data_IF_536637510958
#
_entry.id   IF_536637510958
#
_cell.length_a   1.000
_cell.length_b   1.000
_cell.length_c   1.000
_cell.angle_alpha   90.00
_cell.angle_beta   90.00
_cell.angle_gamma   90.00
#
_symmetry.space_group_name_H-M   'P 1'
#
loop_
_entity.id
_entity.type
_entity.pdbx_description
1 polymer ?
#
# COMPACT_ATOMS: atom_id res chain seq x y z
N UNK A 1 24.24 -18.14 -18.94
CA UNK A 1 23.67 -16.84 -17.55
C UNK A 1 23.17 -15.84 -17.94
N UNK A 2 21.49 -16.60 -17.87
CA UNK A 2 20.28 -15.29 -17.70
C UNK A 2 20.37 -14.63 -16.64
N UNK A 3 20.79 -13.47 -17.12
CA UNK A 3 20.85 -12.30 -16.20
C UNK A 3 18.73 -12.05 -16.41
N UNK A 4 18.38 -12.87 -15.47
CA UNK A 4 16.88 -12.51 -15.70
C UNK A 4 16.86 -11.24 -14.77
N UNK A 5 16.18 -9.94 -15.61
CA UNK A 5 16.31 -8.64 -14.98
C UNK A 5 14.75 -8.94 -13.78
N UNK A 6 15.05 -8.47 -12.41
CA UNK A 6 14.08 -7.89 -11.62
C UNK A 6 13.24 -6.70 -11.95
N UNK A 7 12.33 -6.85 -11.80
CA UNK A 7 10.96 -5.74 -11.97
C UNK A 7 11.26 -5.11 -10.37
N UNK A 8 11.00 -3.75 -10.36
CA UNK A 8 11.10 -2.68 -9.09
C UNK A 8 10.47 -1.94 -8.78
N UNK A 9 9.81 -1.79 -8.76
CA UNK A 9 8.40 -1.23 -8.35
C UNK A 9 8.40 0.21 -6.86
N UNK A 10 8.72 1.11 -6.91
CA UNK A 10 8.52 2.32 -6.74
C UNK A 10 7.49 3.14 -6.09
N UNK A 11 6.54 2.74 -5.51
CA UNK A 11 4.93 2.53 -5.22
C UNK A 11 4.94 3.97 -4.14
N UNK A 12 3.85 4.43 -4.70
CA UNK A 12 3.62 5.97 -4.23
C UNK A 12 2.90 6.28 -2.99
N UNK A 13 2.21 5.01 -2.36
CA UNK A 13 0.93 4.37 -1.49
C UNK A 13 -0.08 4.69 -1.50
N UNK A 14 -0.60 4.06 -0.67
CA UNK A 14 -2.72 3.60 -0.81
C UNK A 14 -2.96 3.38 0.87
N UNK A 15 -1.97 3.79 1.58
CA UNK A 15 -2.92 4.15 2.89
C UNK A 15 -3.79 5.30 2.75
N UNK A 16 -4.94 5.05 3.91
CA UNK A 16 -5.83 6.06 4.00
C UNK A 16 -5.14 7.65 4.61
N UNK A 17 -4.12 7.02 5.75
CA UNK A 17 -3.64 8.42 6.48
C UNK A 17 -4.35 9.28 6.96
N UNK A 18 -4.35 10.82 7.16
CA UNK A 18 -5.43 11.54 7.17
C UNK A 18 -6.27 11.70 6.20
N UNK A 19 -7.00 11.06 5.23
CA UNK A 19 -7.58 11.29 4.21
C UNK A 19 -9.19 11.25 5.03
N UNK A 20 -10.03 12.58 4.30
CA UNK A 20 -11.31 12.47 4.46
C UNK A 20 -11.61 11.75 3.54
N UNK A 21 -12.37 10.60 4.03
CA UNK A 21 -12.98 9.90 2.52
C UNK A 21 -14.97 10.37 2.53
N UNK A 22 -15.39 10.56 3.72
CA UNK A 22 -16.89 11.33 3.78
C UNK A 22 -16.77 12.12 4.56
N UNK A 23 -17.65 13.32 3.76
CA UNK A 23 -18.41 14.68 4.31
C UNK A 23 -17.54 15.74 4.98
N UNK A 24 -16.54 16.37 4.49
CA UNK A 24 -16.77 16.57 2.69
C UNK A 24 -15.53 15.55 2.65
N UNK A 25 -15.94 15.25 1.51
CA UNK A 25 -14.06 14.10 1.26
C UNK A 25 -13.29 14.80 0.89
N UNK A 26 -11.81 14.09 0.76
CA UNK A 26 -10.71 15.39 0.78
C UNK A 26 -10.43 16.06 -0.86
N UNK A 27 -11.09 15.26 -1.80
CA UNK A 27 -11.48 15.47 -3.08
C UNK A 27 -12.88 14.84 -3.62
N UNK A 28 -13.28 15.25 -4.56
CA UNK A 28 -14.47 14.53 -5.59
C UNK A 28 -13.55 13.16 -6.08
N UNK A 29 -13.93 12.19 -5.75
CA UNK A 29 -14.19 10.98 -6.34
C UNK A 29 -12.86 10.22 -5.53
N UNK A 30 -12.44 10.79 -4.06
CA UNK A 30 -11.31 9.76 -3.59
C UNK A 30 -11.36 8.80 -3.14
N UNK A 31 -13.14 8.36 -3.47
CA UNK A 31 -13.13 6.65 -2.81
C UNK A 31 -13.26 5.66 -3.96
N UNK A 32 -13.39 6.20 -4.90
CA UNK A 32 -13.19 5.90 -6.53
C UNK A 32 -11.80 5.35 -7.23
N UNK A 33 -11.00 6.44 -6.39
CA UNK A 33 -9.55 6.34 -7.04
C UNK A 33 -8.75 5.31 -5.69
N UNK A 34 -9.45 5.35 -4.61
CA UNK A 34 -8.85 4.00 -4.23
C UNK A 34 -9.24 2.60 -4.31
N UNK A 35 -10.24 2.61 -4.76
CA UNK A 35 -11.09 1.37 -5.39
C UNK A 35 -10.40 1.09 -6.54
N UNK A 36 -10.27 1.95 -7.56
CA UNK A 36 -9.32 1.84 -9.07
C UNK A 36 -7.74 1.11 -8.71
N UNK A 37 -7.17 2.05 -7.67
CA UNK A 37 -5.64 2.25 -7.08
C UNK A 37 -5.63 -0.01 -6.47
N UNK A 38 -6.42 -0.20 -5.85
CA UNK A 38 -6.71 -1.66 -5.57
C UNK A 38 -6.65 -2.93 -6.79
N UNK A 39 -7.88 -1.89 -7.68
CA UNK A 39 -8.11 -3.12 -8.97
C UNK A 39 -7.06 -3.08 -9.64
N UNK A 40 -6.66 -2.08 -10.13
CA UNK A 40 -5.33 -1.94 -11.03
C UNK A 40 -4.10 -2.91 -10.47
N UNK A 41 -3.57 -3.02 -9.31
CA UNK A 41 -2.36 -3.74 -7.98
C UNK A 41 -2.81 -4.85 -7.98
N UNK A 42 -4.02 -5.44 -8.03
CA UNK A 42 -3.91 -6.47 -7.44
C UNK A 42 -3.32 -7.93 -8.19
N UNK A 43 -3.21 -7.78 -9.25
CA UNK A 43 -2.35 -8.71 -10.02
C UNK A 43 -0.87 -8.49 -10.11
N UNK A 44 -0.38 -7.18 -9.59
CA UNK A 44 1.14 -6.77 -9.79
C UNK A 44 1.83 -7.61 -8.62
N UNK A 45 3.03 -8.37 -9.05
CA UNK A 45 4.70 -8.99 -8.25
C UNK A 45 5.56 -8.86 -8.70
N UNK A 46 5.25 -7.51 -8.09
CA UNK A 46 6.91 -7.34 -8.55
C UNK A 46 8.23 -7.54 -7.93
N UNK A 47 9.37 -7.92 -8.23
CA UNK A 47 10.44 -8.57 -7.12
C UNK A 47 10.69 -7.66 -6.45
N UNK A 48 11.02 -6.35 -6.52
CA UNK A 48 11.77 -5.75 -5.41
C UNK A 48 10.36 -4.51 -5.43
N UNK A 49 9.54 -4.47 -3.90
CA UNK A 49 8.57 -4.08 -3.59
C UNK A 49 9.70 -2.62 -2.89
N UNK A 50 9.22 -1.21 -3.01
CA UNK A 50 9.92 -0.01 -2.45
C UNK A 50 8.77 0.98 -2.25
N UNK A 51 8.47 1.71 -1.45
CA UNK A 51 7.62 2.98 -1.30
C UNK A 51 8.43 4.32 -0.58
N UNK A 52 7.35 5.35 -0.43
CA UNK A 52 7.91 6.65 -0.18
C UNK A 52 7.98 6.79 1.67
N UNK A 53 7.53 5.73 2.05
CA UNK A 53 8.36 5.54 3.62
C UNK A 53 8.62 4.22 4.13
N UNK A 54 9.73 3.91 4.61
CA UNK A 54 10.03 2.74 4.74
C UNK A 54 9.61 1.48 5.71
N UNK A 55 8.68 1.80 6.31
CA UNK A 55 7.81 0.62 6.88
C UNK A 55 7.10 0.20 6.16
N UNK A 56 6.55 0.64 5.03
CA UNK A 56 5.84 -0.44 4.29
C UNK A 56 6.41 -1.34 3.52
N UNK A 57 7.62 -1.31 3.35
CA UNK A 57 8.30 -2.59 3.01
C UNK A 57 9.64 -2.90 3.49
N UNK A 58 9.22 -2.48 5.14
CA UNK A 58 10.06 -3.11 6.56
C UNK A 58 11.54 -2.71 5.96
N UNK A 59 12.17 -2.20 5.50
CA UNK A 59 13.23 -1.63 5.09
C UNK A 59 14.32 -1.72 6.26
N UNK A 60 13.95 -1.41 7.48
CA UNK A 60 15.09 -1.54 8.49
C UNK A 60 15.42 -3.45 8.79
N UNK A 61 14.51 -4.12 8.92
CA UNK A 61 14.45 -5.74 8.56
C UNK A 61 15.27 -6.18 7.55
N UNK A 62 15.29 -5.67 6.06
CA UNK A 62 15.76 -5.95 5.07
C UNK A 62 16.84 -5.11 5.02
N UNK A 63 17.37 -4.19 5.63
CA UNK A 63 19.07 -3.59 5.62
C UNK A 63 19.86 -4.32 6.65
N UNK A 64 19.45 -5.03 7.91
CA UNK A 64 19.95 -5.76 8.82
C UNK A 64 20.07 -7.60 7.92
N UNK A 65 19.62 -7.54 7.08
CA UNK A 65 20.07 -8.99 6.25
C UNK A 65 21.29 -8.77 4.96
N UNK A 66 20.90 -7.31 4.30
CA UNK A 66 21.85 -6.90 3.26
C UNK A 66 23.18 -6.87 4.51
N UNK A 67 23.33 -6.91 5.19
CA UNK A 67 24.50 -6.14 6.13
C UNK A 67 24.95 -7.57 6.72
N UNK A 68 24.14 -8.22 6.99
CA UNK A 68 24.66 -9.65 7.27
C UNK A 68 25.09 -10.87 5.97
N UNK A 69 24.83 -10.16 4.61
CA UNK A 69 25.67 -10.55 3.27
C UNK A 69 24.38 -10.97 2.45
N UNK A 70 22.87 -11.03 2.99
CA UNK A 70 22.09 -12.01 2.45
C UNK A 70 21.87 -10.30 0.74
N UNK A 71 22.30 -10.98 -0.37
CA UNK A 71 22.61 -10.08 -1.17
C UNK A 71 20.94 -10.12 -2.16
N UNK A 72 20.21 -10.55 -1.70
CA UNK A 72 18.68 -10.42 -2.16
C UNK A 72 17.66 -9.95 -1.23
N UNK A 73 18.48 -9.93 0.11
CA UNK A 73 17.44 -9.07 1.37
C UNK A 73 15.80 -8.33 0.68
N UNK A 74 16.28 -7.66 -0.36
CA UNK A 74 14.91 -7.02 -0.96
C UNK A 74 13.82 -7.53 -1.98
N UNK A 75 14.25 -8.60 -2.29
CA UNK A 75 13.86 -9.65 -3.19
C UNK A 75 12.78 -10.60 -2.37
N UNK A 76 11.58 -10.13 -2.91
CA UNK A 76 10.38 -10.72 -2.15
C UNK A 76 8.98 -10.00 -2.86
N UNK A 77 8.68 -11.28 -4.02
CA UNK A 77 7.51 -11.10 -5.10
C UNK A 77 6.04 -10.94 -4.26
N UNK A 78 5.95 -11.56 -2.85
CA UNK A 78 5.02 -11.28 -2.11
C UNK A 78 4.63 -9.66 -1.14
N UNK A 79 5.89 -9.23 -0.82
CA UNK A 79 6.15 -8.01 -0.03
C UNK A 79 4.38 -7.16 -0.25
N UNK A 80 4.76 -6.91 -1.76
CA UNK A 80 3.60 -5.67 -2.73
C UNK A 80 2.29 -6.28 -2.50
N UNK A 81 1.72 -8.07 -2.78
CA UNK A 81 0.09 -8.28 -2.57
C UNK A 81 0.32 -8.23 -1.35
N UNK A 82 1.12 -8.28 -0.20
CA UNK A 82 0.44 -8.24 1.45
C UNK A 82 0.69 -6.74 1.90
N UNK A 83 1.00 -5.88 1.49
CA UNK A 83 0.70 -4.68 1.43
C UNK A 83 -0.65 -3.99 0.91
N UNK A 84 -0.67 -4.37 -0.64
CA UNK A 84 -2.02 -4.39 -0.97
C UNK A 84 -3.13 -4.66 -0.28
N UNK A 85 -3.38 -5.74 0.10
CA UNK A 85 -4.53 -6.89 0.15
C UNK A 85 -4.53 -5.67 2.06
N UNK A 86 -3.29 -5.33 2.69
CA UNK A 86 -3.50 -4.82 4.28
C UNK A 86 -4.22 -3.23 3.98
N UNK A 87 -3.50 -2.70 2.85
CA UNK A 87 -3.89 -0.82 2.19
C UNK A 87 -5.62 -0.83 1.97
N UNK A 88 -5.90 -2.41 1.46
CA UNK A 88 -7.56 -2.68 1.03
C UNK A 88 -8.49 -2.48 2.22
N UNK A 89 -7.82 -2.77 3.29
CA UNK A 89 -8.56 -3.93 4.20
C UNK A 89 -8.56 -2.83 5.63
N UNK A 90 -7.45 -1.68 5.54
CA UNK A 90 -7.40 -0.53 6.32
C UNK A 90 -8.35 0.30 5.62
N UNK A 91 -9.06 0.63 4.35
CA UNK A 91 -9.62 1.80 3.30
C UNK A 91 -10.50 1.36 3.83
N UNK A 92 -11.14 -0.14 3.48
CA UNK A 92 -12.56 -0.54 3.80
C UNK A 92 -13.60 -0.09 5.62
N UNK A 93 -12.16 -0.17 6.31
CA UNK A 93 -12.71 -0.02 7.77
C UNK A 93 -12.74 1.52 7.89
N UNK A 94 -11.88 2.06 7.53
CA UNK A 94 -11.79 3.81 7.37
C UNK A 94 -13.07 4.17 6.42
N UNK A 95 -13.16 4.07 5.64
CA UNK A 95 -14.44 3.78 4.93
C UNK A 95 -15.88 3.87 5.41
N UNK A 96 -16.28 3.03 6.04
CA UNK A 96 -17.07 2.54 7.63
C UNK A 96 -17.19 3.11 8.70
N UNK A 97 -16.36 3.73 9.19
CA UNK A 97 -16.04 4.63 10.34
C UNK A 97 -16.22 5.91 10.30
N UNK A 98 -15.74 6.29 8.65
CA UNK A 98 -15.86 7.89 8.63
C UNK A 98 -17.43 8.04 7.96
N UNK A 99 -17.95 7.40 7.72
CA UNK A 99 -19.59 7.32 7.48
C UNK A 99 -20.66 6.57 8.29
N UNK A 100 -20.07 6.02 9.39
CA UNK A 100 -21.06 6.16 10.54
C UNK A 100 -20.93 7.18 11.23
N UNK A 101 -19.61 8.18 11.34
CA UNK A 101 -19.32 9.32 12.25
C UNK A 101 -19.63 9.71 11.49
N UNK A 102 -20.15 10.25 10.06
CA UNK A 102 -20.77 11.60 9.47
C UNK A 102 -22.42 11.25 9.60
N UNK A 103 -22.96 9.84 9.49
CA UNK A 103 -24.39 9.68 9.91
C UNK A 103 -25.11 10.59 11.46
N UNK A 104 -23.82 10.09 12.22
CA UNK A 104 -24.19 10.44 13.59
C UNK A 104 -24.09 11.89 14.41
N UNK A 105 -23.14 12.81 12.87
CA UNK A 105 -23.16 14.06 13.23
C UNK A 105 -24.56 14.85 12.62
N UNK A 106 -25.54 14.40 12.00
CA UNK A 106 -26.94 14.71 11.23
C UNK A 106 -27.80 14.48 12.10
N UNK A 107 -27.88 13.25 13.36
CA UNK A 107 -29.00 13.08 14.24
C UNK A 107 -28.41 14.54 15.77
#
# INVERSE_FOLDING_TARGET
>A
MEMEGRSVLFFCSASVAANRLVDPPQYQGIVADYEKTFEQTKDWRPDVFLANHPFFFGMEERRQRLLAGDENAFVDAEAFPAYIAAAKDAFEKALAEQKAQAAAKKE
#
